data_IF_740981696765
#
_entry.id   IF_740981696765
#
_cell.length_a   1.000
_cell.length_b   1.000
_cell.length_c   1.000
_cell.angle_alpha   90.00
_cell.angle_beta   90.00
_cell.angle_gamma   90.00
#
_symmetry.space_group_name_H-M   'P 1'
#
loop_
_entity.id
_entity.type
_entity.pdbx_description
1 polymer ?
#
# COMPACT_ATOMS: atom_id res chain seq x y z
N UNK A 1 -41.58 -49.44 -63.68
CA UNK A 1 -41.26 -49.66 -62.05
C UNK A 1 -40.06 -48.66 -62.08
N UNK A 2 -40.14 -47.30 -61.84
CA UNK A 2 -38.44 -46.77 -62.02
C UNK A 2 -37.63 -46.60 -60.80
N UNK A 3 -36.25 -47.14 -61.30
CA UNK A 3 -35.42 -46.75 -60.15
C UNK A 3 -35.08 -45.40 -60.04
N UNK A 4 -34.99 -45.33 -58.67
CA UNK A 4 -34.16 -44.00 -58.22
C UNK A 4 -33.05 -44.09 -57.57
N UNK A 5 -31.69 -43.71 -58.34
CA UNK A 5 -29.89 -43.75 -58.03
C UNK A 5 -29.90 -42.59 -57.44
N UNK A 6 -29.26 -42.66 -56.17
CA UNK A 6 -28.79 -41.43 -55.06
C UNK A 6 -27.34 -41.69 -54.77
N UNK A 7 -26.62 -40.17 -55.44
CA UNK A 7 -25.20 -40.41 -54.99
C UNK A 7 -24.94 -39.64 -53.71
N UNK A 8 -24.44 -40.12 -52.90
CA UNK A 8 -23.91 -39.61 -51.68
C UNK A 8 -22.07 -39.35 -52.10
N UNK A 9 -21.83 -38.13 -52.05
CA UNK A 9 -20.25 -37.61 -51.85
C UNK A 9 -19.99 -37.68 -50.65
N UNK A 10 -18.64 -38.38 -50.33
CA UNK A 10 -17.84 -38.38 -49.28
C UNK A 10 -17.06 -37.29 -49.35
N UNK A 11 -17.46 -36.33 -48.38
CA UNK A 11 -16.11 -35.02 -48.04
C UNK A 11 -15.21 -35.76 -47.52
N UNK A 12 -13.38 -35.71 -47.83
CA UNK A 12 -12.33 -35.92 -47.33
C UNK A 12 -12.19 -35.14 -46.26
N UNK A 13 -11.86 -35.23 -45.45
CA UNK A 13 -11.41 -35.19 -43.84
C UNK A 13 -10.12 -35.48 -44.36
N UNK A 14 -9.22 -34.66 -44.11
CA UNK A 14 -7.91 -34.59 -43.87
C UNK A 14 -7.09 -33.34 -43.64
N UNK A 15 -6.10 -33.85 -42.61
CA UNK A 15 -5.05 -33.67 -41.72
C UNK A 15 -5.16 -31.89 -41.09
N UNK A 16 -6.15 -31.98 -39.92
CA UNK A 16 -6.20 -31.10 -39.12
C UNK A 16 -5.31 -31.50 -37.94
N UNK A 17 -4.85 -32.72 -37.61
CA UNK A 17 -3.98 -33.45 -36.30
C UNK A 17 -2.51 -32.27 -36.12
N UNK A 18 -1.99 -32.08 -37.43
CA UNK A 18 -1.03 -31.04 -37.30
C UNK A 18 -1.25 -29.78 -36.33
N UNK A 19 -2.13 -29.54 -36.93
CA UNK A 19 -2.23 -27.95 -36.56
C UNK A 19 -3.28 -27.66 -34.76
N UNK A 20 -3.85 -28.90 -34.77
CA UNK A 20 -4.60 -29.16 -33.19
C UNK A 20 -2.73 -29.35 -32.11
N UNK A 21 -2.12 -29.77 -32.54
CA UNK A 21 -0.72 -30.52 -31.97
C UNK A 21 0.18 -29.14 -31.71
N UNK A 22 -0.21 -28.13 -32.81
CA UNK A 22 0.86 -26.66 -32.53
C UNK A 22 0.07 -25.64 -31.59
N UNK A 23 -1.42 -25.67 -31.81
CA UNK A 23 -2.45 -24.95 -31.09
C UNK A 23 -2.15 -25.62 -29.54
N UNK A 24 -2.11 -26.42 -28.82
CA UNK A 24 -1.94 -27.49 -28.23
C UNK A 24 -0.13 -26.65 -27.31
N UNK A 25 1.23 -26.87 -28.28
CA UNK A 25 1.99 -26.51 -27.99
C UNK A 25 2.42 -25.45 -27.83
N UNK A 26 1.46 -24.08 -28.18
CA UNK A 26 1.40 -23.03 -27.54
C UNK A 26 1.09 -22.34 -26.95
N UNK A 27 -0.18 -23.19 -26.20
CA UNK A 27 -1.06 -23.10 -24.53
C UNK A 27 -0.01 -23.48 -23.47
N UNK A 28 0.30 -24.04 -23.97
CA UNK A 28 1.28 -24.85 -23.32
C UNK A 28 2.70 -24.02 -22.68
N UNK A 29 3.23 -23.30 -24.13
CA UNK A 29 3.99 -22.43 -23.90
C UNK A 29 3.82 -21.53 -22.98
N UNK A 30 2.50 -20.71 -22.91
CA UNK A 30 1.79 -19.02 -22.23
C UNK A 30 1.55 -19.82 -20.97
N UNK A 31 1.19 -21.13 -20.78
CA UNK A 31 1.05 -21.66 -19.47
C UNK A 31 2.32 -21.41 -18.58
N UNK A 32 3.50 -21.97 -19.40
CA UNK A 32 4.97 -21.88 -18.78
C UNK A 32 5.25 -20.78 -18.65
N UNK A 33 5.22 -19.57 -19.32
CA UNK A 33 5.63 -18.56 -18.85
C UNK A 33 5.00 -17.77 -18.08
N UNK A 34 3.56 -17.50 -17.82
CA UNK A 34 2.58 -17.06 -16.96
C UNK A 34 3.36 -18.03 -15.39
N UNK A 35 3.63 -19.09 -15.33
CA UNK A 35 4.00 -19.97 -13.97
C UNK A 35 5.74 -19.06 -13.63
N UNK A 36 6.37 -19.21 -14.85
CA UNK A 36 7.49 -18.56 -14.13
C UNK A 36 7.50 -17.55 -13.98
N UNK A 37 6.87 -16.56 -14.41
CA UNK A 37 6.49 -15.18 -14.07
C UNK A 37 6.49 -14.46 -12.68
N UNK A 38 5.12 -15.94 -12.57
CA UNK A 38 5.33 -16.03 -11.29
C UNK A 38 5.65 -16.26 -10.30
N UNK A 39 6.72 -17.43 -10.69
CA UNK A 39 7.99 -17.38 -9.59
C UNK A 39 8.59 -16.07 -9.42
N UNK A 40 9.30 -15.97 -10.64
CA UNK A 40 10.39 -14.69 -10.78
C UNK A 40 9.79 -13.02 -9.92
N UNK A 41 8.56 -12.82 -10.00
CA UNK A 41 7.43 -12.05 -9.02
C UNK A 41 7.61 -12.56 -7.52
N UNK A 42 7.51 -13.53 -7.17
CA UNK A 42 7.36 -13.89 -5.99
C UNK A 42 9.39 -13.94 -5.20
N UNK A 43 10.57 -14.38 -6.16
CA UNK A 43 11.39 -14.22 -5.67
C UNK A 43 11.62 -13.06 -5.62
N UNK A 44 11.47 -11.75 -6.24
CA UNK A 44 12.20 -10.74 -6.25
C UNK A 44 11.71 -10.13 -4.79
N UNK A 45 9.97 -10.61 -4.61
CA UNK A 45 9.46 -10.16 -3.19
C UNK A 45 10.58 -10.77 -1.91
N UNK A 46 11.15 -11.65 -2.34
CA UNK A 46 11.65 -12.42 -0.94
C UNK A 46 13.13 -12.28 -0.72
N UNK A 47 13.94 -12.00 -1.70
CA UNK A 47 14.98 -11.45 -1.74
C UNK A 47 15.61 -9.75 -1.27
N UNK A 48 14.32 -8.72 -1.60
CA UNK A 48 14.36 -7.97 -0.38
C UNK A 48 14.01 -7.89 0.83
N UNK A 49 13.25 -9.03 1.02
CA UNK A 49 13.23 -9.34 2.59
C UNK A 49 14.38 -10.06 3.52
N UNK A 50 15.42 -10.49 2.25
CA UNK A 50 16.36 -11.60 3.07
C UNK A 50 18.16 -10.54 3.35
N UNK A 51 18.20 -9.21 2.89
CA UNK A 51 19.37 -8.61 3.22
C UNK A 51 19.53 -7.49 4.19
N UNK A 52 18.26 -8.00 5.32
CA UNK A 52 18.09 -7.30 5.96
C UNK A 52 18.70 -7.76 7.55
N UNK A 53 18.58 -8.88 7.74
CA UNK A 53 19.22 -10.14 8.69
C UNK A 53 20.68 -10.45 9.00
N UNK A 54 21.92 -9.07 8.58
CA UNK A 54 23.02 -9.51 8.73
C UNK A 54 24.05 -8.34 8.65
N UNK A 55 24.09 -7.20 9.36
CA UNK A 55 24.84 -6.27 9.81
C UNK A 55 24.52 -5.67 11.28
N UNK A 56 24.66 -6.30 12.23
CA UNK A 56 24.89 -4.98 13.40
C UNK A 56 26.42 -4.84 12.91
N UNK A 57 26.19 -3.20 13.02
CA UNK A 57 27.50 -2.91 13.36
C UNK A 57 26.81 -1.76 14.97
N UNK A 58 27.28 -2.14 16.27
CA UNK A 58 27.85 -1.12 17.03
C UNK A 58 28.03 0.71 16.65
N UNK A 59 27.85 1.53 16.27
CA UNK A 59 27.71 2.54 16.30
C UNK A 59 27.06 3.28 17.07
N UNK A 60 26.83 3.71 18.45
CA UNK A 60 26.22 4.46 18.48
C UNK A 60 26.80 6.25 18.54
N UNK A 61 26.35 6.61 17.80
CA UNK A 61 26.65 8.05 16.90
C UNK A 61 25.14 8.53 16.79
N UNK A 62 24.75 9.50 17.00
CA UNK A 62 23.68 10.31 16.91
C UNK A 62 22.89 10.35 16.35
N UNK A 63 21.46 10.66 17.62
CA UNK A 63 20.02 10.97 16.91
C UNK A 63 19.75 12.08 16.20
N UNK A 64 20.89 12.46 15.08
CA UNK A 64 20.50 13.16 13.82
C UNK A 64 19.46 13.09 13.45
N UNK A 65 18.68 14.36 14.30
CA UNK A 65 17.42 14.67 13.17
C UNK A 65 16.70 13.98 11.93
N UNK A 66 16.50 12.68 12.16
CA UNK A 66 15.53 12.53 10.74
C UNK A 66 14.68 13.31 10.02
N UNK A 67 14.64 14.10 9.34
CA UNK A 67 13.99 15.63 8.81
C UNK A 67 12.84 14.53 7.76
N UNK A 68 11.86 14.21 8.31
CA UNK A 68 10.62 13.07 7.21
C UNK A 68 10.03 14.91 6.58
N UNK A 69 9.81 13.78 5.40
CA UNK A 69 9.35 14.42 4.40
C UNK A 69 8.06 15.50 4.80
N UNK A 70 7.27 14.64 5.92
CA UNK A 70 6.21 15.24 6.52
C UNK A 70 6.41 16.07 7.91
N UNK A 71 7.72 16.80 8.21
CA UNK A 71 7.93 17.77 9.08
C UNK A 71 7.28 19.10 8.29
N UNK A 72 6.50 19.90 9.70
CA UNK A 72 6.18 21.31 9.89
C UNK A 72 4.86 20.94 10.48
N UNK A 73 4.51 22.33 10.49
CA UNK A 73 2.75 22.00 11.15
C UNK A 73 1.82 22.63 10.06
N UNK A 74 1.11 21.18 10.59
CA UNK A 74 -0.32 21.30 9.36
C UNK A 74 -1.76 21.50 10.24
N UNK A 75 -2.36 22.52 9.12
CA UNK A 75 -3.90 22.38 9.94
C UNK A 75 -5.32 21.61 9.42
N UNK A 76 -5.81 21.08 9.74
CA UNK A 76 -6.97 20.16 9.73
C UNK A 76 -8.14 21.29 9.06
N UNK A 77 -8.40 21.05 7.82
CA UNK A 77 -9.77 21.59 7.04
C UNK A 77 -10.90 21.54 7.56
N UNK A 78 -11.03 20.54 8.47
CA UNK A 78 -12.36 20.43 9.16
C UNK A 78 -12.30 20.73 10.41
N UNK A 79 -11.71 20.93 11.61
CA UNK A 79 -11.76 21.49 12.69
C UNK A 79 -11.12 22.03 13.19
N UNK A 80 -9.78 22.37 12.28
CA UNK A 80 -9.05 23.62 12.71
C UNK A 80 -7.63 22.49 14.09
N UNK A 81 -8.03 21.54 14.24
CA UNK A 81 -6.60 20.68 14.59
C UNK A 81 -5.45 21.20 13.94
N UNK A 82 -4.05 21.56 14.93
CA UNK A 82 -3.09 21.48 14.30
C UNK A 82 -2.43 20.25 14.78
N UNK A 83 -1.61 19.61 13.62
CA UNK A 83 -0.61 18.48 13.43
C UNK A 83 0.70 18.87 12.99
N UNK A 84 1.48 19.09 14.21
CA UNK A 84 3.05 19.52 14.63
C UNK A 84 3.58 18.05 14.57
N UNK A 85 4.55 17.97 13.37
CA UNK A 85 5.73 16.69 12.92
C UNK A 85 6.73 17.03 12.86
N UNK A 86 7.61 16.77 14.07
CA UNK A 86 8.88 17.31 14.41
C UNK A 86 9.84 15.53 14.45
N UNK A 87 10.37 15.40 13.24
CA UNK A 87 11.79 14.31 12.77
C UNK A 87 10.32 12.77 13.09
N UNK A 88 10.31 12.00 14.08
CA UNK A 88 9.72 11.20 14.33
C UNK A 88 8.68 11.08 15.69
N UNK A 89 8.91 12.61 15.67
CA UNK A 89 7.48 12.48 16.54
C UNK A 89 6.20 13.44 16.42
N UNK A 90 5.59 13.29 16.99
CA UNK A 90 4.05 14.65 16.29
C UNK A 90 3.50 15.15 17.73
N UNK A 91 2.79 15.85 17.75
CA UNK A 91 1.61 16.51 18.30
C UNK A 91 0.19 16.97 17.86
N UNK A 92 -0.53 16.32 18.04
CA UNK A 92 -2.00 16.86 17.63
C UNK A 92 -2.67 17.42 18.52
N UNK A 93 -2.59 19.05 18.44
CA UNK A 93 -3.64 19.41 19.39
C UNK A 93 -5.13 19.65 18.82
N UNK A 94 -5.82 19.72 19.37
CA UNK A 94 -7.51 20.04 19.25
C UNK A 94 -7.79 21.29 19.84
N UNK A 95 -8.62 21.79 18.95
CA UNK A 95 -9.56 22.84 19.50
C UNK A 95 -10.49 22.54 20.88
N UNK A 96 -10.69 23.34 22.02
CA UNK A 96 -11.28 23.03 22.70
C UNK A 96 -11.63 24.18 23.35
N UNK A 97 -13.04 24.76 23.77
CA UNK A 97 -13.63 26.18 24.46
C UNK A 97 -12.59 26.05 26.19
N UNK A 98 -12.78 24.53 26.31
CA UNK A 98 -13.06 24.24 27.70
C UNK A 98 -11.54 23.92 28.17
N UNK A 99 -10.72 23.43 27.80
CA UNK A 99 -9.89 22.65 27.54
C UNK A 99 -8.80 22.34 26.57
N UNK A 100 -7.49 22.69 26.82
CA UNK A 100 -6.31 22.66 25.24
C UNK A 100 -6.61 20.81 25.58
N UNK A 101 -6.76 19.94 24.52
CA UNK A 101 -6.57 18.58 24.60
C UNK A 101 -5.43 18.41 23.46
N UNK A 102 -4.38 17.15 24.13
CA UNK A 102 -2.73 17.33 22.75
C UNK A 102 -2.48 15.93 23.26
N UNK A 103 -2.99 14.86 21.74
CA UNK A 103 -2.08 13.30 21.97
C UNK A 103 -1.20 13.80 20.82
N UNK A 104 -0.20 13.29 21.88
CA UNK A 104 1.49 13.29 21.71
C UNK A 104 1.20 11.44 21.03
N UNK A 105 2.26 11.25 20.02
CA UNK A 105 3.08 10.02 19.71
C UNK A 105 4.11 10.24 18.62
N UNK A 106 4.24 9.27 18.51
CA UNK A 106 4.97 8.79 17.43
C UNK A 106 5.36 8.14 15.71
N UNK A 107 5.62 8.77 15.17
CA UNK A 107 5.55 8.04 13.90
C UNK A 107 7.01 7.56 12.92
N UNK A 108 6.47 6.42 12.34
CA UNK A 108 7.52 5.76 11.17
C UNK A 108 6.66 6.05 9.35
N UNK A 109 7.97 6.89 9.05
CA UNK A 109 7.46 7.21 7.62
C UNK A 109 8.40 6.15 6.45
N UNK A 110 8.00 5.62 5.78
CA UNK A 110 8.85 4.59 4.98
C UNK A 110 7.95 4.61 3.47
N UNK A 111 8.97 5.07 1.97
CA UNK A 111 8.25 6.13 0.98
C UNK A 111 7.12 6.87 1.31
N UNK A 112 5.90 6.68 0.97
CA UNK A 112 5.08 7.20 0.77
C UNK A 112 3.81 6.62 1.84
N UNK A 113 4.15 5.93 2.81
CA UNK A 113 3.36 5.33 4.02
C UNK A 113 3.65 6.09 5.57
N UNK A 114 2.54 6.32 5.73
CA UNK A 114 2.73 7.01 7.40
C UNK A 114 2.39 5.77 8.83
N UNK A 115 3.39 5.60 9.52
CA UNK A 115 2.27 4.97 10.36
C UNK A 115 2.71 6.23 12.24
N UNK A 116 1.08 5.80 12.38
CA UNK A 116 1.33 6.63 13.57
C UNK A 116 1.09 6.01 14.66
N UNK A 117 1.54 6.60 15.80
CA UNK A 117 1.10 5.27 17.11
C UNK A 117 1.00 6.53 18.26
N UNK A 118 0.08 6.51 18.87
CA UNK A 118 -0.34 7.54 20.30
C UNK A 118 0.30 7.01 21.28
N UNK A 119 0.82 7.94 21.93
CA UNK A 119 1.70 8.13 23.12
C UNK A 119 0.83 8.25 24.42
N UNK A 120 -0.36 9.13 24.28
CA UNK A 120 -1.01 9.74 25.58
C UNK A 120 -2.60 9.77 24.52
N UNK A 121 -3.46 10.13 25.15
CA UNK A 121 -5.02 10.67 24.54
C UNK A 121 -5.72 9.08 25.24
N UNK A 122 -7.21 8.83 24.11
CA UNK A 122 -7.79 8.07 24.41
C UNK A 122 -7.17 6.91 24.75
N UNK A 123 -7.39 6.15 26.26
CA UNK A 123 -6.69 4.73 26.68
C UNK A 123 -7.39 3.61 25.29
N UNK A 124 -7.96 3.85 24.49
CA UNK A 124 -8.63 2.85 23.55
C UNK A 124 -7.41 2.89 22.16
N UNK A 125 -6.68 3.86 22.11
CA UNK A 125 -5.98 4.21 20.52
C UNK A 125 -4.68 4.69 21.10
N UNK A 126 -4.30 4.00 22.50
CA UNK A 126 -2.64 4.58 23.25
C UNK A 126 -2.21 2.96 22.68
N UNK A 127 -0.73 3.59 22.13
CA UNK A 127 -0.19 2.37 22.02
C UNK A 127 -0.73 1.64 20.48
N UNK A 128 -1.86 1.92 19.89
CA UNK A 128 -2.29 1.02 18.68
C UNK A 128 -1.93 1.84 17.43
N UNK A 129 -1.52 1.16 16.01
CA UNK A 129 -1.12 1.57 14.91
C UNK A 129 -1.67 1.58 13.90
N UNK A 130 -1.63 3.09 13.59
CA UNK A 130 -2.99 3.36 12.61
C UNK A 130 -1.36 3.72 10.88
N UNK A 131 -2.10 3.02 9.84
CA UNK A 131 -1.44 3.06 9.03
C UNK A 131 -2.04 3.57 7.97
N UNK A 132 -1.39 4.50 7.19
CA UNK A 132 -1.99 5.45 5.92
C UNK A 132 -1.09 5.80 4.82
N UNK A 133 -1.47 6.17 3.74
CA UNK A 133 -0.86 6.51 2.78
C UNK A 133 -0.89 8.22 2.57
N UNK A 134 0.31 8.40 2.25
CA UNK A 134 -0.01 10.24 2.24
C UNK A 134 0.36 10.92 0.92
N UNK A 135 -0.31 11.30 0.46
CA UNK A 135 0.14 12.24 -0.82
C UNK A 135 0.08 14.00 -0.45
N UNK A 136 1.22 14.46 -1.40
CA UNK A 136 1.00 16.12 -0.95
C UNK A 136 0.67 16.52 -2.86
N UNK A 137 -0.02 17.63 -2.31
CA UNK A 137 -0.54 18.17 -3.17
C UNK A 137 -0.19 20.02 -3.54
N UNK A 138 0.75 20.61 -3.80
CA UNK A 138 0.76 21.84 -3.52
C UNK A 138 1.63 21.85 -1.82
N UNK A 139 0.40 22.67 -0.86
CA UNK A 139 0.74 22.95 0.34
C UNK A 139 -0.23 22.23 1.03
N UNK A 140 -0.64 21.45 0.57
CA UNK A 140 -1.42 20.45 1.75
C UNK A 140 -0.86 18.83 1.25
N UNK A 141 -1.14 18.19 2.26
CA UNK A 141 -1.28 16.62 2.97
C UNK A 141 -2.45 16.36 2.86
N UNK A 142 -2.50 14.70 2.16
CA UNK A 142 -3.45 14.12 2.53
C UNK A 142 -3.02 12.98 3.00
N UNK A 143 -4.04 11.98 3.88
CA UNK A 143 -3.98 10.94 4.45
C UNK A 143 -5.03 10.11 4.05
N UNK A 144 -4.63 8.83 3.35
CA UNK A 144 -5.74 8.01 2.84
C UNK A 144 -5.69 6.59 3.64
N UNK A 145 -6.59 6.10 4.86
CA UNK A 145 -6.54 5.16 5.49
C UNK A 145 -6.23 3.73 4.74
N UNK A 146 -5.11 3.38 5.42
CA UNK A 146 -4.78 1.68 5.07
C UNK A 146 -5.07 0.65 6.31
N UNK A 147 -5.21 0.97 7.41
CA UNK A 147 -5.32 0.38 8.28
C UNK A 147 -5.06 0.83 9.66
N UNK A 148 -6.24 1.30 10.47
CA UNK A 148 -6.36 1.95 11.63
C UNK A 148 -7.63 1.53 12.73
N UNK A 149 -7.84 0.65 13.69
CA UNK A 149 -8.43 0.68 14.69
C UNK A 149 -8.83 1.59 15.54
N UNK A 150 -8.10 2.98 15.67
CA UNK A 150 -8.56 4.03 16.73
C UNK A 150 -9.39 4.77 15.96
N UNK A 151 -10.88 4.59 16.24
CA UNK A 151 -12.01 5.52 15.33
C UNK A 151 -11.88 7.15 15.31
N UNK A 152 -11.35 7.59 16.32
CA UNK A 152 -10.94 9.08 16.68
C UNK A 152 -9.40 9.96 16.09
N UNK A 153 -9.03 8.54 15.52
CA UNK A 153 -7.71 8.92 14.93
C UNK A 153 -8.16 8.33 13.50
N UNK A 154 -8.65 7.46 13.01
CA UNK A 154 -8.91 7.37 11.78
C UNK A 154 -9.64 9.20 10.80
N UNK A 155 -11.16 9.13 11.51
CA UNK A 155 -11.67 10.09 11.72
C UNK A 155 -11.36 11.34 11.17
N UNK A 156 -10.03 11.56 11.83
CA UNK A 156 -9.21 13.00 12.27
C UNK A 156 -8.32 13.10 10.97
N UNK A 157 -7.29 12.37 10.80
CA UNK A 157 -6.43 11.94 10.02
C UNK A 157 -6.80 11.79 8.57
N UNK A 158 -8.34 11.24 8.06
CA UNK A 158 -8.60 11.16 6.85
C UNK A 158 -8.98 12.19 6.01
N UNK A 159 -9.14 13.18 6.69
CA UNK A 159 -8.96 14.94 6.37
C UNK A 159 -8.04 15.65 5.99
N UNK A 160 -8.06 16.90 4.95
CA UNK A 160 -7.27 16.89 4.07
C UNK A 160 -6.76 18.27 5.25
N UNK A 161 -5.10 18.45 5.19
CA UNK A 161 -4.36 19.30 5.67
C UNK A 161 -3.75 20.20 5.12
N UNK A 162 -3.16 21.42 5.47
CA UNK A 162 -2.88 22.35 4.86
C UNK A 162 -1.73 22.97 5.61
N UNK A 163 -0.47 23.01 5.06
CA UNK A 163 0.81 23.89 5.83
C UNK A 163 0.70 24.92 6.51
N UNK A 164 1.29 25.03 7.86
CA UNK A 164 1.31 26.72 8.23
C UNK A 164 2.86 27.02 7.90
#
# INVERSE_FOLDING_TARGET
MTKSTRNKKRKKWANYKPLIIISIVLIAIVAVSVVIGYFLTTEESLEDLKSIEQNEPKDTKALESVKTLLEGTWVSNYDGAILSINGLTYNLDLPSVDASVSIKGTLAVEQNLVTFINSNGDEVCRNMEGHYQFTFNEDEVSFKLIKDTCDSRKERMTMSWFKL
#
